data_IF_614807726243
#
_entry.id   IF_614807726243
#
_cell.length_a   1.000
_cell.length_b   1.000
_cell.length_c   1.000
_cell.angle_alpha   90.00
_cell.angle_beta   90.00
_cell.angle_gamma   90.00
#
_symmetry.space_group_name_H-M   'P 1'
#
loop_
_entity.id
_entity.type
_entity.pdbx_description
1 polymer ?
#
# COMPACT_ATOMS: atom_id res chain seq x y z
N UNK A 1 27.25 4.24 -14.85
CA UNK A 1 26.66 4.38 -16.16
C UNK A 1 26.43 5.63 -16.99
N UNK A 2 26.54 6.07 -18.20
CA UNK A 2 26.43 6.82 -18.75
C UNK A 2 24.99 7.94 -18.79
N UNK A 3 24.96 9.03 -19.00
CA UNK A 3 23.60 9.44 -19.18
C UNK A 3 22.65 8.69 -20.51
N UNK A 4 23.74 8.52 -21.73
CA UNK A 4 22.57 8.04 -22.53
C UNK A 4 22.35 6.71 -22.34
N UNK A 5 23.00 5.52 -21.58
CA UNK A 5 22.61 4.39 -20.85
C UNK A 5 21.52 4.49 -19.99
N UNK A 6 21.11 5.55 -19.54
CA UNK A 6 19.95 5.65 -18.57
C UNK A 6 18.74 6.24 -19.03
N UNK A 7 19.13 6.93 -20.30
CA UNK A 7 17.95 7.29 -21.11
C UNK A 7 17.47 6.21 -22.23
N UNK A 8 18.52 5.36 -22.63
CA UNK A 8 18.51 3.98 -23.43
C UNK A 8 17.40 3.42 -22.35
N UNK A 9 18.00 3.05 -21.13
CA UNK A 9 17.29 1.92 -20.34
C UNK A 9 15.93 2.35 -19.54
N UNK A 10 15.75 3.80 -19.80
CA UNK A 10 14.10 4.45 -19.40
C UNK A 10 13.34 4.32 -20.25
N UNK A 11 13.77 4.52 -21.52
CA UNK A 11 12.40 4.28 -22.86
C UNK A 11 12.50 2.96 -23.21
N UNK A 12 13.17 1.80 -22.47
CA UNK A 12 13.22 0.72 -22.89
C UNK A 12 12.42 -0.28 -22.29
N UNK A 13 12.35 0.86 -20.77
CA UNK A 13 11.34 0.37 -19.65
C UNK A 13 9.94 0.72 -19.60
N UNK A 14 9.48 1.91 -20.90
CA UNK A 14 8.32 2.61 -20.92
C UNK A 14 7.39 2.33 -22.31
N UNK A 15 8.41 1.66 -23.62
CA UNK A 15 8.21 1.11 -24.92
C UNK A 15 7.70 -0.23 -25.03
N UNK A 16 6.27 0.19 -25.79
CA UNK A 16 5.62 -1.38 -26.37
C UNK A 16 4.70 -1.87 -24.98
N UNK A 17 4.39 -0.46 -24.23
CA UNK A 17 3.13 -1.03 -23.07
C UNK A 17 2.20 -0.41 -24.05
N UNK A 18 0.66 -0.85 -23.52
CA UNK A 18 -0.60 -0.68 -23.98
C UNK A 18 -0.88 0.63 -23.68
N UNK A 19 -2.10 1.34 -24.37
CA UNK A 19 -2.39 2.81 -23.75
C UNK A 19 -3.18 2.74 -22.39
N UNK A 20 -3.91 1.32 -22.69
CA UNK A 20 -4.76 1.18 -21.30
C UNK A 20 -3.93 0.91 -20.00
N UNK A 21 -3.02 0.22 -20.15
CA UNK A 21 -1.72 0.09 -18.86
C UNK A 21 -1.38 1.57 -18.66
N UNK A 22 -1.13 2.81 -19.37
CA UNK A 22 -0.79 3.90 -19.17
C UNK A 22 -1.93 4.59 -18.26
N UNK A 23 -3.45 4.63 -18.78
CA UNK A 23 -4.28 5.30 -18.32
C UNK A 23 -4.61 4.65 -16.91
N UNK A 24 -4.46 3.30 -16.67
CA UNK A 24 -4.32 2.36 -15.31
C UNK A 24 -3.25 2.79 -14.08
N UNK A 25 -2.05 3.27 -15.04
CA UNK A 25 -0.97 3.70 -13.97
C UNK A 25 -1.08 5.39 -13.91
N UNK A 26 -1.66 5.66 -14.95
CA UNK A 26 -2.14 7.77 -13.93
C UNK A 26 -2.66 7.37 -13.36
N UNK A 27 -4.09 6.24 -13.22
CA UNK A 27 -5.38 6.13 -12.52
C UNK A 27 -4.49 5.88 -10.89
N UNK A 28 -3.46 4.91 -11.02
CA UNK A 28 -2.84 4.55 -9.61
C UNK A 28 -1.88 5.49 -9.09
N UNK A 29 -1.77 6.26 -9.84
CA UNK A 29 -0.43 7.62 -9.45
C UNK A 29 -1.30 8.53 -8.61
N UNK A 30 -2.12 8.95 -9.43
CA UNK A 30 -3.22 9.76 -9.11
C UNK A 30 -3.64 9.53 -7.30
N UNK A 31 -4.11 8.68 -7.64
CA UNK A 31 -5.28 7.72 -6.63
C UNK A 31 -4.20 8.38 -4.84
N UNK A 32 -2.80 7.66 -5.58
CA UNK A 32 -1.88 7.96 -4.50
C UNK A 32 -1.30 9.08 -4.03
N UNK A 33 -1.31 10.20 -4.78
CA UNK A 33 -1.06 11.22 -5.00
C UNK A 33 -1.99 12.41 -4.21
N UNK A 34 -3.47 11.46 -4.20
CA UNK A 34 -4.55 12.61 -3.56
C UNK A 34 -4.59 11.51 -1.94
N UNK A 35 -3.91 10.21 -2.09
CA UNK A 35 -4.21 9.41 -0.61
C UNK A 35 -3.29 10.50 1.01
N UNK A 36 -4.22 10.82 1.58
CA UNK A 36 -4.76 11.52 2.67
C UNK A 36 -4.58 11.01 4.12
N UNK A 37 -6.06 10.34 4.23
CA UNK A 37 -6.40 9.23 5.49
C UNK A 37 -5.24 8.63 6.01
N UNK A 38 -5.16 7.61 5.22
CA UNK A 38 -3.74 6.95 6.02
C UNK A 38 -2.80 7.27 6.58
N UNK A 39 -1.99 7.99 5.94
CA UNK A 39 -0.85 8.98 6.42
C UNK A 39 -1.57 9.71 7.83
N UNK A 40 -2.92 10.82 7.65
CA UNK A 40 -2.47 11.90 8.63
C UNK A 40 -3.91 11.29 9.57
N UNK A 41 -4.53 10.22 9.49
CA UNK A 41 -5.56 9.85 10.33
C UNK A 41 -5.41 10.58 11.80
N UNK A 42 -3.97 9.91 12.37
CA UNK A 42 -3.39 10.00 13.51
C UNK A 42 -3.14 11.12 14.00
N UNK A 43 -3.04 12.13 13.23
CA UNK A 43 -2.29 13.73 13.60
C UNK A 43 -3.85 14.28 13.36
N UNK A 44 -5.10 13.85 13.31
CA UNK A 44 -6.33 14.15 12.58
C UNK A 44 -7.36 14.07 14.35
N UNK A 45 -6.90 12.71 14.49
CA UNK A 45 -7.42 12.41 15.71
C UNK A 45 -7.23 12.94 16.71
N UNK A 46 -5.54 12.93 17.33
CA UNK A 46 -4.87 13.96 18.19
C UNK A 46 -4.96 14.87 18.21
N UNK A 47 -4.11 15.81 17.39
CA UNK A 47 -4.14 17.04 17.22
C UNK A 47 -5.70 18.09 17.09
N UNK A 48 -6.15 18.20 15.51
CA UNK A 48 -7.67 18.31 15.53
C UNK A 48 -8.36 17.85 16.18
N UNK A 49 -8.88 16.76 16.26
CA UNK A 49 -9.87 16.51 17.45
C UNK A 49 -9.65 16.20 18.80
N UNK A 50 -8.39 16.11 19.31
CA UNK A 50 -8.24 16.05 20.59
C UNK A 50 -8.45 14.56 21.38
N UNK A 51 -8.87 14.02 20.68
CA UNK A 51 -9.03 12.26 20.86
C UNK A 51 -7.37 12.10 21.46
N UNK A 52 -7.66 10.85 22.44
CA UNK A 52 -6.60 9.86 23.23
C UNK A 52 -5.61 9.70 21.81
N UNK A 53 -4.28 9.50 21.75
CA UNK A 53 -3.85 8.00 21.00
C UNK A 53 -4.04 6.61 20.93
N UNK A 54 -5.30 6.39 21.96
CA UNK A 54 -5.93 4.44 22.23
C UNK A 54 -6.70 4.88 21.35
N UNK A 55 -7.76 5.86 21.64
CA UNK A 55 -8.44 6.14 20.32
C UNK A 55 -8.20 6.35 18.94
N UNK A 56 -6.74 6.73 18.79
CA UNK A 56 -6.64 6.85 17.73
C UNK A 56 -6.08 5.12 16.76
N UNK A 57 -5.57 4.53 17.53
CA UNK A 57 -5.29 3.01 17.67
C UNK A 57 -5.94 2.34 17.43
N UNK A 58 -7.19 2.51 17.82
CA UNK A 58 -8.93 1.83 18.02
C UNK A 58 -9.10 1.98 16.48
N UNK A 59 -9.21 3.20 16.17
CA UNK A 59 -9.44 3.88 14.83
C UNK A 59 -8.86 3.10 13.11
N UNK A 60 -7.12 3.01 13.83
CA UNK A 60 -6.31 2.48 12.90
C UNK A 60 -6.53 0.90 12.69
N UNK A 61 -6.47 0.33 13.60
CA UNK A 61 -7.09 -0.92 13.63
C UNK A 61 -8.28 -1.25 12.74
N UNK A 62 -9.58 -0.62 13.21
CA UNK A 62 -10.94 -0.66 12.68
C UNK A 62 -10.82 -0.35 11.03
N UNK A 63 -9.96 0.44 10.44
CA UNK A 63 -9.61 0.69 9.49
C UNK A 63 -8.92 -0.75 8.73
N UNK A 64 -7.53 -1.14 9.42
CA UNK A 64 -6.89 -2.01 9.31
C UNK A 64 -8.02 -3.37 8.37
N UNK A 65 -8.73 -3.85 9.55
CA UNK A 65 -10.03 -4.60 9.92
C UNK A 65 -10.92 -4.78 8.58
N UNK A 66 -11.28 -3.12 8.26
CA UNK A 66 -12.05 -3.22 6.93
C UNK A 66 -11.28 -3.60 6.08
N UNK A 67 -10.42 -3.41 5.52
CA UNK A 67 -8.97 -3.88 4.48
C UNK A 67 -9.36 -5.34 4.83
N UNK A 68 -9.29 -5.99 5.48
CA UNK A 68 -9.35 -7.48 5.47
C UNK A 68 -10.48 -8.21 5.29
N UNK A 69 -11.71 -7.67 6.01
CA UNK A 69 -12.77 -8.00 5.59
C UNK A 69 -12.98 -7.59 3.66
N UNK A 70 -12.49 -6.58 3.23
CA UNK A 70 -12.58 -5.93 2.11
C UNK A 70 -11.63 -7.57 1.14
N UNK A 71 -10.69 -7.87 1.53
CA UNK A 71 -9.62 -8.39 0.71
C UNK A 71 -10.09 -10.08 0.45
N UNK A 72 -10.73 -10.53 1.36
CA UNK A 72 -11.83 -11.64 1.27
C UNK A 72 -12.72 -11.33 0.34
N UNK A 73 -13.56 -10.65 0.10
CA UNK A 73 -14.85 -10.36 -0.78
C UNK A 73 -14.87 -9.56 -2.25
N UNK A 74 -13.12 -9.01 -2.18
CA UNK A 74 -13.22 -8.02 -3.25
C UNK A 74 -12.12 -9.07 -4.30
N UNK A 75 -11.77 -9.70 -4.20
CA UNK A 75 -10.99 -10.73 -5.02
C UNK A 75 -12.16 -11.67 -5.90
N UNK A 76 -13.36 -12.30 -5.26
CA UNK A 76 -14.30 -12.50 -5.93
C UNK A 76 -15.41 -11.71 -6.49
N UNK A 77 -15.81 -10.65 -6.25
CA UNK A 77 -16.21 -9.59 -6.84
C UNK A 77 -15.86 -9.29 -8.23
N UNK A 78 -14.18 -9.06 -7.98
CA UNK A 78 -13.23 -8.92 -9.67
C UNK A 78 -13.55 -10.19 -10.53
N UNK A 79 -13.54 -11.01 -9.72
CA UNK A 79 -13.97 -12.28 -10.89
C UNK A 79 -15.49 -12.97 -11.36
N UNK A 80 -16.78 -12.27 -10.24
CA UNK A 80 -17.60 -12.31 -10.77
C UNK A 80 -18.58 -11.16 -11.38
N UNK A 81 -18.21 -10.24 -11.10
CA UNK A 81 -18.55 -8.97 -11.63
C UNK A 81 -17.88 -8.04 -12.64
N UNK A 82 -16.76 -8.60 -12.64
CA UNK A 82 -15.54 -8.18 -13.85
C UNK A 82 -14.10 -6.75 -13.47
N UNK A 83 -13.26 -6.65 -13.86
CA UNK A 83 -12.89 -5.65 -12.75
C UNK A 83 -12.84 -4.23 -13.17
N UNK A 84 -13.31 -3.75 -14.39
CA UNK A 84 -13.57 -2.46 -14.56
C UNK A 84 -14.96 -1.85 -13.13
N UNK A 85 -15.88 -2.67 -13.05
CA UNK A 85 -17.26 -2.51 -12.37
C UNK A 85 -16.65 -2.43 -11.07
N UNK A 86 -15.72 -3.48 -10.68
CA UNK A 86 -15.37 -3.76 -8.96
C UNK A 86 -14.75 -2.75 -8.72
N UNK A 87 -13.68 -2.18 -10.06
CA UNK A 87 -12.69 -0.63 -9.57
C UNK A 87 -13.13 0.43 -9.13
N UNK A 88 -14.44 0.45 -10.21
CA UNK A 88 -15.46 1.52 -9.91
C UNK A 88 -15.65 1.99 -8.78
N UNK A 89 -16.72 0.46 -8.42
CA UNK A 89 -17.54 0.78 -6.72
C UNK A 89 -16.47 0.99 -6.06
N UNK A 90 -15.42 0.36 -6.04
CA UNK A 90 -14.57 0.27 -4.82
C UNK A 90 -13.55 2.13 -5.30
N UNK A 91 -13.84 2.66 -5.92
CA UNK A 91 -13.28 4.12 -5.84
C UNK A 91 -14.29 4.79 -5.40
N UNK A 92 -15.63 4.83 -6.36
CA UNK A 92 -16.99 5.68 -5.65
C UNK A 92 -16.72 5.32 -4.32
N UNK A 93 -17.10 4.27 -3.78
CA UNK A 93 -17.38 3.91 -2.00
C UNK A 93 -16.43 4.70 -1.51
N UNK A 94 -14.82 4.82 -2.04
CA UNK A 94 -13.60 5.33 -1.37
C UNK A 94 -13.96 6.62 -1.25
N UNK A 95 -14.20 7.45 -2.43
CA UNK A 95 -14.36 8.74 -2.40
C UNK A 95 -15.28 9.50 -1.86
N UNK A 96 -16.64 8.66 -1.46
CA UNK A 96 -17.69 8.92 -0.78
C UNK A 96 -17.20 8.86 0.82
N UNK A 97 -16.37 7.86 1.26
CA UNK A 97 -16.24 7.67 2.53
C UNK A 97 -15.44 8.26 3.27
N UNK A 98 -14.69 8.38 2.32
CA UNK A 98 -13.77 9.91 2.84
C UNK A 98 -13.95 11.20 2.54
N UNK A 99 -14.50 11.17 1.88
CA UNK A 99 -15.97 12.59 1.87
C UNK A 99 -16.27 12.67 3.51
N UNK A 100 -17.36 11.73 3.63
CA UNK A 100 -18.12 11.44 4.64
C UNK A 100 -17.48 11.53 6.05
N UNK A 101 -16.09 10.95 6.02
CA UNK A 101 -15.03 10.68 7.36
C UNK A 101 -14.85 12.27 7.64
N UNK A 102 -14.42 13.44 6.68
CA UNK A 102 -14.26 14.28 6.88
C UNK A 102 -15.57 15.90 7.63
N UNK A 103 -16.48 14.58 7.44
CA UNK A 103 -17.80 15.42 8.31
C UNK A 103 -18.15 14.99 9.24
N UNK A 104 -17.83 13.85 9.78
CA UNK A 104 -18.14 13.27 11.03
C UNK A 104 -17.15 13.71 12.52
N UNK A 105 -18.05 14.13 13.50
CA UNK A 105 -17.31 14.57 15.04
C UNK A 105 -17.99 14.01 15.63
N UNK A 106 -19.30 12.95 15.52
CA UNK A 106 -19.33 11.71 16.50
C UNK A 106 -17.85 10.69 16.62
N UNK A 107 -17.76 9.99 17.75
CA UNK A 107 -16.38 9.03 18.01
C UNK A 107 -16.78 7.50 17.10
N UNK A 108 -17.98 7.54 17.63
CA UNK A 108 -18.39 6.17 17.14
C UNK A 108 -18.33 6.17 15.67
N UNK A 109 -18.89 7.26 15.19
CA UNK A 109 -19.60 7.45 13.59
C UNK A 109 -18.07 7.74 12.47
N UNK A 110 -16.93 8.10 13.57
CA UNK A 110 -15.36 8.10 13.13
C UNK A 110 -14.86 6.58 12.75
N UNK A 111 -15.64 6.07 13.66
CA UNK A 111 -14.58 4.57 13.76
C UNK A 111 -15.63 4.18 12.61
N UNK A 112 -16.91 3.96 12.51
CA UNK A 112 -17.83 3.23 11.55
C UNK A 112 -17.59 3.57 10.81
N UNK A 113 -16.85 4.64 9.77
CA UNK A 113 -16.78 5.22 8.40
C UNK A 113 -15.29 5.14 8.29
N UNK A 114 -14.27 4.99 9.22
CA UNK A 114 -12.61 4.72 8.82
C UNK A 114 -12.51 3.33 8.66
N UNK A 115 -13.82 2.32 9.41
CA UNK A 115 -13.92 0.63 8.66
C UNK A 115 -14.34 0.72 7.15
N UNK A 116 -15.43 1.73 7.08
CA UNK A 116 -15.28 1.75 5.66
C UNK A 116 -14.87 2.19 4.82
N UNK A 117 -14.08 3.44 5.11
CA UNK A 117 -12.72 3.54 4.26
C UNK A 117 -11.71 2.50 4.12
N UNK A 118 -11.22 2.05 5.09
CA UNK A 118 -10.41 0.90 5.28
C UNK A 118 -11.18 -0.38 3.60
N UNK A 119 -12.26 -0.45 4.28
CA UNK A 119 -13.00 -1.64 3.78
C UNK A 119 -13.32 -1.59 1.65
N UNK A 120 -13.54 0.32 1.22
CA UNK A 120 -13.84 0.28 0.29
C UNK A 120 -11.89 0.92 -0.46
N UNK A 121 -10.72 1.18 0.27
CA UNK A 121 -10.08 1.46 -0.47
C UNK A 121 -9.29 0.37 -1.02
N UNK A 122 -9.32 -1.14 0.01
CA UNK A 122 -8.51 -1.79 -0.29
C UNK A 122 -9.36 -3.02 -1.15
N UNK A 123 -10.69 -2.59 -1.38
CA UNK A 123 -11.56 -3.22 -2.49
C UNK A 123 -10.87 -3.18 -3.83
N UNK A 124 -9.82 -1.95 -4.08
CA UNK A 124 -9.35 -1.79 -5.67
C UNK A 124 -8.25 -2.30 -6.05
N UNK A 125 -7.80 -2.58 -4.84
CA UNK A 125 -6.43 -3.62 -5.14
C UNK A 125 -6.03 -4.62 -6.27
N UNK A 126 -7.12 -5.89 -5.95
CA UNK A 126 -7.07 -7.04 -6.65
C UNK A 126 -7.23 -6.92 -8.48
N UNK A 127 -8.40 -5.69 -8.33
CA UNK A 127 -9.19 -5.38 -9.38
C UNK A 127 -8.13 -4.61 -10.64
N UNK A 128 -7.21 -3.95 -9.78
CA UNK A 128 -6.03 -3.25 -10.52
C UNK A 128 -5.35 -4.14 -10.79
N UNK A 129 -4.61 -4.96 -9.71
CA UNK A 129 -3.35 -6.67 -10.29
C UNK A 129 -3.85 -7.38 -11.83
N UNK A 130 -5.43 -7.04 -11.62
CA UNK A 130 -5.66 -8.47 -12.59
C UNK A 130 -6.14 -7.85 -13.81
N UNK A 131 -6.68 -6.76 -13.52
CA UNK A 131 -6.65 -5.68 -15.02
C UNK A 131 -5.45 -5.64 -15.51
N UNK A 132 -4.25 -5.32 -15.14
CA UNK A 132 -3.09 -4.61 -15.24
C UNK A 132 -2.33 -6.33 -16.19
N UNK A 133 -3.09 -7.67 -15.48
CA UNK A 133 -2.23 -8.61 -15.82
C UNK A 133 -2.96 -9.24 -16.93
N UNK A 134 -4.72 -8.44 -17.47
CA UNK A 134 -4.74 -9.18 -18.47
C UNK A 134 -4.54 -8.08 -19.43
N UNK A 135 -4.69 -6.50 -19.45
CA UNK A 135 -4.10 -5.80 -20.26
C UNK A 135 -2.95 -5.48 -21.00
N UNK A 136 -1.55 -6.19 -19.97
CA UNK A 136 -0.61 -6.57 -20.44
C UNK A 136 0.10 -7.85 -20.55
N UNK A 137 0.98 -8.10 -21.97
CA UNK A 137 1.69 -9.59 -22.48
C UNK A 137 2.45 -9.84 -21.11
N UNK A 138 2.36 -11.20 -21.49
CA UNK A 138 2.69 -12.41 -20.00
C UNK A 138 4.05 -11.49 -19.81
N UNK A 139 5.30 -11.61 -21.29
CA UNK A 139 6.50 -11.42 -21.22
C UNK A 139 7.04 -9.69 -20.53
N UNK A 140 5.87 -9.06 -20.59
CA UNK A 140 6.11 -7.24 -20.19
C UNK A 140 5.45 -7.40 -18.66
N UNK A 141 4.98 -8.73 -18.41
CA UNK A 141 4.10 -8.02 -16.87
C UNK A 141 4.88 -7.86 -15.77
N UNK A 142 6.36 -8.21 -15.46
CA UNK A 142 7.23 -7.88 -14.74
C UNK A 142 7.63 -6.76 -15.21
N UNK A 143 7.58 -6.03 -15.85
CA UNK A 143 7.92 -4.96 -16.35
C UNK A 143 6.72 -3.63 -15.62
N UNK A 144 5.38 -3.66 -16.44
CA UNK A 144 4.63 -3.16 -15.97
C UNK A 144 3.79 -3.44 -14.56
N UNK A 145 3.71 -4.16 -13.78
CA UNK A 145 3.99 -4.54 -11.88
C UNK A 145 5.09 -3.40 -11.11
N UNK A 146 6.69 -3.60 -11.77
CA UNK A 146 7.46 -2.53 -11.69
C UNK A 146 7.02 -0.89 -12.20
N UNK A 147 6.78 -1.03 -12.71
CA UNK A 147 6.30 0.91 -13.35
C UNK A 147 5.22 0.34 -12.42
N UNK A 148 4.64 -0.16 -12.07
CA UNK A 148 3.20 0.04 -10.92
C UNK A 148 3.81 0.83 -9.90
N UNK A 149 4.59 -0.43 -9.33
CA UNK A 149 5.02 -0.13 -7.82
C UNK A 149 6.08 1.04 -7.38
N UNK A 150 6.51 1.65 -8.60
CA UNK A 150 7.18 2.81 -8.57
C UNK A 150 6.35 4.36 -8.74
N UNK A 151 4.99 4.25 -9.40
CA UNK A 151 3.98 4.96 -9.03
C UNK A 151 3.36 5.00 -7.99
N UNK A 152 3.77 4.09 -7.17
CA UNK A 152 2.68 3.96 -5.68
C UNK A 152 3.83 4.92 -4.92
N UNK A 153 4.77 4.86 -4.82
CA UNK A 153 5.55 4.89 -4.12
C UNK A 153 6.37 6.23 -4.18
N UNK A 154 6.44 6.77 -5.76
CA UNK A 154 6.13 8.14 -5.91
C UNK A 154 5.19 8.64 -5.47
N UNK A 155 3.84 8.49 -6.18
CA UNK A 155 2.74 9.36 -5.12
C UNK A 155 2.84 9.46 -3.95
N UNK A 156 3.07 8.41 -3.13
CA UNK A 156 3.45 7.90 -1.84
C UNK A 156 4.26 9.48 -1.06
N UNK A 157 5.57 9.22 -2.09
CA UNK A 157 6.65 10.50 -1.05
C UNK A 157 5.80 12.09 -1.84
N UNK A 158 5.33 12.16 -2.35
CA UNK A 158 4.51 13.50 -2.91
C UNK A 158 3.62 13.66 -2.20
N UNK A 159 2.66 12.76 -1.91
CA UNK A 159 1.52 13.43 -0.99
C UNK A 159 1.72 13.10 0.13
N UNK A 160 2.72 12.57 0.58
CA UNK A 160 2.58 12.65 1.95
C UNK A 160 3.64 14.21 2.25
N UNK A 161 4.34 14.22 1.75
CA UNK A 161 4.64 16.23 1.68
C UNK A 161 3.55 16.73 1.59
N UNK A 162 2.97 17.06 0.54
CA UNK A 162 1.93 17.63 0.42
C UNK A 162 0.97 17.65 1.39
N UNK A 163 0.04 16.56 1.98
CA UNK A 163 -0.50 16.65 2.61
C UNK A 163 -0.15 17.05 4.22
N UNK A 164 1.21 16.89 4.72
CA UNK A 164 1.58 17.73 5.73
C UNK A 164 1.13 18.57 5.91
N UNK A 165 1.90 20.22 4.61
CA UNK A 165 0.64 21.36 4.21
C UNK A 165 -0.57 21.36 4.64
N UNK A 166 -1.11 20.39 3.67
CA UNK A 166 -2.38 21.04 3.82
C UNK A 166 -3.21 20.62 5.30
N UNK A 167 -2.81 19.68 6.19
CA UNK A 167 -3.15 19.43 7.14
C UNK A 167 -2.93 20.60 8.54
N UNK A 168 -1.81 21.65 8.06
CA UNK A 168 -1.58 22.95 8.64
C UNK A 168 -2.65 23.64 8.60
N UNK A 169 -3.14 23.73 7.36
CA UNK A 169 -4.82 24.61 7.29
C UNK A 169 -5.77 23.59 7.55
N UNK A 170 -6.01 22.60 7.02
CA UNK A 170 -7.38 22.02 7.26
C UNK A 170 -7.24 20.59 6.78
N UNK A 171 -7.75 19.55 7.94
CA UNK A 171 -7.85 18.15 7.83
C UNK A 171 -9.03 18.33 6.84
N UNK A 172 -9.87 18.89 6.83
CA UNK A 172 -10.93 18.78 5.90
C UNK A 172 -10.71 19.10 4.64
N UNK A 173 -9.90 19.86 4.30
CA UNK A 173 -9.03 19.75 3.15
C UNK A 173 -8.51 19.05 2.17
N UNK A 174 -7.70 18.17 3.10
CA UNK A 174 -7.24 17.26 2.96
C UNK A 174 -8.17 15.60 2.54
N UNK A 175 -9.17 15.73 3.30
CA UNK A 175 -10.14 14.59 3.46
C UNK A 175 -10.79 14.62 1.86
N UNK A 176 -11.15 16.15 1.16
CA UNK A 176 -11.92 16.43 0.32
C UNK A 176 -10.71 16.54 -1.25
N UNK A 177 -9.70 16.78 -0.92
CA UNK A 177 -8.87 16.33 -2.17
C UNK A 177 -8.81 14.80 -2.24
N UNK A 178 -8.91 14.12 -1.54
CA UNK A 178 -8.45 13.20 -1.40
C UNK A 178 -9.77 12.42 -2.51
N UNK A 179 -11.15 12.92 -1.85
CA UNK A 179 -12.42 12.04 -2.62
C UNK A 179 -12.35 12.65 -4.05
N UNK A 180 -11.76 13.54 -3.74
CA UNK A 180 -12.14 14.12 -5.22
C UNK A 180 -11.08 13.61 -6.41
N UNK A 181 -9.81 13.34 -6.16
CA UNK A 181 -8.96 12.79 -6.39
C UNK A 181 -8.95 11.48 -7.24
N UNK A 182 -9.71 10.45 -5.88
CA UNK A 182 -10.11 9.16 -6.28
C UNK A 182 -11.28 9.22 -7.24
N UNK A 183 -12.39 10.43 -6.93
CA UNK A 183 -13.51 10.62 -8.28
C UNK A 183 -12.73 10.91 -9.39
N UNK A 184 -11.90 11.41 -9.14
CA UNK A 184 -10.96 11.90 -10.95
C UNK A 184 -10.93 10.31 -11.30
N UNK A 185 -9.91 9.65 -10.58
CA UNK A 185 -9.59 8.35 -11.10
C UNK A 185 -10.96 7.05 -11.60
N UNK A 186 -11.88 7.51 -10.62
CA UNK A 186 -12.73 6.70 -10.94
C UNK A 186 -14.10 7.20 -12.61
N UNK A 187 -12.97 8.16 -12.99
CA UNK A 187 -14.00 9.02 -13.99
C UNK A 187 -12.73 8.34 -15.26
N UNK A 188 -11.57 8.87 -15.06
CA UNK A 188 -10.68 8.15 -15.97
C UNK A 188 -11.09 6.05 -16.14
N UNK A 189 -10.98 5.45 -15.34
CA UNK A 189 -11.34 4.26 -15.14
C UNK A 189 -12.61 4.01 -15.70
N UNK A 190 -13.80 4.93 -15.75
CA UNK A 190 -15.05 5.02 -16.97
C UNK A 190 -15.09 5.40 -17.98
N UNK A 191 -13.91 6.21 -18.88
CA UNK A 191 -13.88 6.74 -20.08
C UNK A 191 -12.84 6.07 -20.97
N UNK A 192 -11.74 5.55 -19.82
CA UNK A 192 -10.48 4.99 -20.67
C UNK A 192 -9.99 3.89 -20.53
N UNK A 193 -11.16 3.00 -19.70
CA UNK A 193 -10.09 1.36 -19.72
C UNK A 193 -11.04 0.84 -19.93
N UNK A 194 -11.17 -0.55 -21.01
CA UNK A 194 -12.39 -1.36 -21.01
C UNK A 194 -12.48 -2.40 -20.22
N UNK A 195 -13.67 -3.40 -19.93
CA UNK A 195 -13.57 -3.99 -19.32
C UNK A 195 -12.85 -5.36 -19.67
N UNK A 196 -11.92 -5.81 -19.16
CA UNK A 196 -10.55 -7.16 -19.30
C UNK A 196 -11.15 -8.05 -18.38
N UNK A 197 -12.12 -8.87 -18.78
CA UNK A 197 -12.49 -9.87 -17.48
C UNK A 197 -12.83 -11.00 -19.08
N UNK A 198 -11.57 -11.89 -19.08
CA UNK A 198 -11.39 -13.35 -19.71
C UNK A 198 -13.21 -13.92 -20.25
N UNK A 199 -13.47 -14.25 -21.04
CA UNK A 199 -14.47 -15.09 -21.51
C UNK A 199 -14.87 -16.32 -20.87
N UNK A 200 -15.19 -16.92 -20.19
CA UNK A 200 -15.26 -18.22 -19.90
C UNK A 200 -15.86 -19.21 -20.88
N UNK A 201 -14.65 -19.72 -21.94
CA UNK A 201 -14.58 -20.58 -22.58
C UNK A 201 -15.76 -21.50 -21.88
N UNK A 202 -16.88 -22.22 -22.44
CA UNK A 202 -17.33 -23.14 -21.63
C UNK A 202 -16.46 -24.71 -22.01
N UNK A 203 -15.68 -25.21 -21.14
CA UNK A 203 -14.87 -25.99 -20.53
C UNK A 203 -13.26 -25.70 -19.69
N UNK A 204 -13.32 -25.10 -19.06
CA UNK A 204 -12.15 -24.27 -18.70
C UNK A 204 -12.54 -24.77 -16.75
N UNK A 205 -13.75 -24.99 -16.82
CA UNK A 205 -14.49 -25.66 -15.21
C UNK A 205 -13.41 -26.97 -14.54
N UNK A 206 -12.83 -27.69 -16.13
CA UNK A 206 -12.68 -29.33 -15.46
C UNK A 206 -10.93 -29.80 -15.74
N UNK A 207 -10.31 -28.94 -15.83
CA UNK A 207 -8.79 -29.20 -15.39
C UNK A 207 -8.18 -28.73 -14.20
N UNK A 208 -9.03 -28.70 -13.65
CA UNK A 208 -8.64 -27.94 -11.89
C UNK A 208 -8.21 -28.74 -10.90
N UNK A 209 -7.21 -28.71 -10.11
CA UNK A 209 -6.57 -29.50 -9.07
C UNK A 209 -7.66 -29.57 -7.90
N UNK A 210 -8.37 -29.93 -6.85
CA UNK A 210 -8.89 -30.12 -5.88
C UNK A 210 -8.21 -28.61 -5.60
N UNK A 211 -8.80 -27.41 -5.40
CA UNK A 211 -8.52 -26.17 -4.61
C UNK A 211 -7.74 -26.27 -3.48
N UNK A 212 -6.68 -26.43 -3.02
CA UNK A 212 -6.31 -26.35 -1.59
C UNK A 212 -6.86 -25.79 -0.25
N UNK A 213 -7.44 -26.43 0.41
CA UNK A 213 -8.21 -26.06 2.06
C UNK A 213 -7.36 -24.84 2.25
N UNK A 214 -8.60 -24.05 2.93
CA UNK A 214 -7.59 -22.90 3.66
C UNK A 214 -7.29 -23.36 5.26
N UNK A 215 -8.13 -24.71 5.54
CA UNK A 215 -7.55 -25.58 6.50
C UNK A 215 -6.24 -26.04 6.56
N UNK A 216 -5.72 -26.75 5.02
CA UNK A 216 -4.62 -27.27 5.07
C UNK A 216 -3.57 -26.28 4.79
N UNK A 217 -3.65 -24.80 4.41
CA UNK A 217 -2.87 -23.70 4.52
C UNK A 217 -3.08 -23.07 6.22
N UNK A 218 -3.70 -23.25 6.67
CA UNK A 218 -3.64 -23.17 8.43
C UNK A 218 -3.28 -24.09 9.37
N UNK A 219 -3.20 -25.22 8.80
CA UNK A 219 -2.34 -26.29 9.52
C UNK A 219 -0.69 -26.81 8.70
N UNK A 220 -0.44 -26.06 8.13
CA UNK A 220 1.26 -25.32 7.89
C UNK A 220 1.84 -25.14 8.37
N UNK A 221 2.34 -25.82 9.96
CA UNK A 221 2.87 -24.97 10.98
C UNK A 221 4.10 -24.04 10.35
N UNK A 222 5.03 -24.38 9.39
CA UNK A 222 6.29 -23.96 8.74
C UNK A 222 5.66 -22.31 8.15
N UNK A 223 4.11 -22.37 7.36
CA UNK A 223 4.10 -21.11 6.93
C UNK A 223 3.32 -20.03 7.92
N UNK A 224 2.77 -20.68 8.76
CA UNK A 224 2.07 -20.02 9.79
C UNK A 224 2.87 -20.07 10.60
N UNK A 225 4.09 -19.90 11.05
CA UNK A 225 5.38 -19.34 11.41
C UNK A 225 6.00 -18.05 11.24
N UNK A 226 6.12 -18.35 9.65
CA UNK A 226 6.56 -17.31 8.66
C UNK A 226 5.69 -16.06 8.81
N UNK A 227 3.79 -16.40 8.78
CA UNK A 227 2.75 -15.39 8.77
C UNK A 227 2.97 -14.77 10.50
N UNK A 228 3.15 -15.76 11.15
CA UNK A 228 3.25 -14.76 12.75
C UNK A 228 4.73 -14.26 12.69
N UNK A 229 5.51 -14.20 12.34
CA UNK A 229 6.76 -13.30 12.33
C UNK A 229 6.73 -12.17 11.59
N UNK A 230 5.84 -12.13 9.74
CA UNK A 230 5.48 -11.41 9.16
C UNK A 230 4.77 -10.43 10.07
N UNK A 231 3.40 -10.94 10.53
CA UNK A 231 2.40 -10.16 11.21
C UNK A 231 3.32 -9.39 12.00
N UNK A 232 4.49 -9.12 13.05
CA UNK A 232 4.99 -8.59 13.74
C UNK A 232 5.79 -7.57 13.76
N UNK A 233 6.73 -8.20 12.46
CA UNK A 233 7.07 -6.84 11.53
C UNK A 233 6.34 -6.18 10.78
N UNK A 234 5.00 -6.48 10.43
CA UNK A 234 4.51 -5.30 10.18
C UNK A 234 3.57 -4.19 11.14
N UNK A 235 3.15 -5.12 12.36
CA UNK A 235 2.64 -4.10 13.35
C UNK A 235 4.00 -3.04 13.61
N UNK A 236 5.42 -3.27 13.37
CA UNK A 236 6.46 -2.35 13.47
C UNK A 236 6.71 -1.44 12.82
N UNK A 237 6.34 -1.67 11.63
CA UNK A 237 6.33 -0.76 10.19
C UNK A 237 5.22 0.15 10.74
N UNK A 238 3.97 -0.34 10.60
CA UNK A 238 2.96 0.47 11.60
C UNK A 238 2.79 1.48 12.23
N UNK A 239 4.17 1.49 12.92
CA UNK A 239 4.58 2.43 13.67
C UNK A 239 4.62 3.69 12.80
N UNK A 240 4.97 3.70 11.85
CA UNK A 240 5.48 5.05 10.69
C UNK A 240 4.33 5.45 10.35
N UNK A 241 2.86 5.06 10.49
CA UNK A 241 1.87 6.00 10.42
C UNK A 241 1.25 6.25 11.41
N UNK A 242 1.11 5.44 12.74
CA UNK A 242 0.49 5.47 14.02
C UNK A 242 1.36 5.93 15.06
N UNK A 243 3.17 5.37 15.40
CA UNK A 243 3.57 6.29 16.37
C UNK A 243 4.30 6.86 16.39
N UNK A 244 4.88 7.07 15.04
CA UNK A 244 5.92 8.42 14.72
C UNK A 244 4.91 9.46 14.53
N UNK A 245 3.96 9.84 13.93
CA UNK A 245 2.88 11.24 14.20
C UNK A 245 2.41 11.65 15.98
N UNK A 246 2.55 10.36 16.09
CA UNK A 246 1.91 10.64 17.52
C UNK A 246 3.17 11.90 18.23
N UNK A 247 4.08 10.61 17.78
CA UNK A 247 5.69 11.18 19.16
C UNK A 247 6.50 12.33 18.51
N UNK A 248 6.20 12.37 17.26
CA UNK A 248 6.13 13.99 16.90
C UNK A 248 5.53 15.30 16.69
N UNK A 249 4.20 15.03 17.40
CA UNK A 249 3.14 15.68 17.33
C UNK A 249 3.28 15.91 18.95
N UNK A 250 3.62 15.30 19.84
CA UNK A 250 3.99 15.17 21.30
C UNK A 250 5.15 16.18 21.74
N UNK A 251 6.20 15.80 20.72
CA UNK A 251 7.35 16.34 20.56
C UNK A 251 7.39 17.66 20.25
N UNK A 252 6.27 18.47 19.50
CA UNK A 252 6.07 19.78 19.45
C UNK A 252 6.47 19.95 17.57
N UNK A 253 6.68 19.04 17.43
CA UNK A 253 6.91 19.39 15.84
C UNK A 253 5.23 19.26 14.46
N UNK A 254 5.04 19.69 13.68
CA UNK A 254 4.05 20.46 12.99
C UNK A 254 3.68 18.93 12.22
N UNK A 255 2.63 19.14 11.67
CA UNK A 255 1.74 18.11 10.33
C UNK A 255 2.80 17.87 9.31
N UNK A 256 3.38 18.82 8.95
CA UNK A 256 3.92 19.57 7.32
C UNK A 256 5.36 18.92 8.20
N UNK A 257 6.20 18.83 9.23
CA UNK A 257 7.54 18.00 9.47
C UNK A 257 7.04 16.62 9.54
N UNK A 258 5.96 16.07 10.17
CA UNK A 258 6.04 14.98 9.56
C UNK A 258 5.59 14.27 8.33
N UNK A 259 4.68 14.79 7.49
CA UNK A 259 4.46 14.68 5.97
C UNK A 259 6.35 14.85 5.50
N UNK A 260 6.95 15.95 5.58
CA UNK A 260 8.56 15.90 5.25
C UNK A 260 9.17 14.38 5.59
N UNK A 261 9.13 14.44 6.53
CA UNK A 261 9.75 12.88 7.46
C UNK A 261 9.71 11.76 7.11
N UNK A 262 8.11 11.33 6.56
CA UNK A 262 7.41 9.89 6.12
C UNK A 262 7.58 10.21 4.47
N UNK A 263 7.69 11.42 3.69
CA UNK A 263 7.55 11.53 2.45
C UNK A 263 9.16 10.95 1.66
N UNK A 264 10.00 11.61 2.89
CA UNK A 264 11.68 11.38 2.77
C UNK A 264 11.56 9.61 2.60
N UNK A 265 10.90 9.11 3.62
CA UNK A 265 10.83 7.19 3.37
C UNK A 265 10.39 7.13 2.09
N UNK A 266 9.38 7.67 1.37
CA UNK A 266 9.07 7.31 0.18
C UNK A 266 9.96 7.52 -1.40
N UNK A 267 10.46 8.74 -1.15
CA UNK A 267 12.10 8.83 -1.73
C UNK A 267 13.16 7.98 -1.58
N UNK A 268 13.36 7.62 -0.32
CA UNK A 268 14.62 6.49 -0.03
C UNK A 268 14.18 5.16 -0.54
N UNK A 269 12.73 4.75 -0.64
CA UNK A 269 12.52 3.90 -1.20
C UNK A 269 12.93 3.73 -2.95
N UNK A 270 12.19 4.73 -3.66
CA UNK A 270 12.16 5.07 -4.77
C UNK A 270 13.56 4.78 -5.01
N UNK A 271 14.51 5.37 -4.58
CA UNK A 271 16.05 5.89 -4.76
C UNK A 271 16.70 4.74 -4.81
N UNK A 272 16.69 3.74 -3.64
CA UNK A 272 17.77 2.46 -3.09
C UNK A 272 17.27 1.33 -3.26
N UNK A 273 15.63 1.33 -3.97
CA UNK A 273 14.68 -0.16 -4.24
C UNK A 273 15.68 -1.40 -5.13
N UNK A 274 15.97 -0.18 -6.02
CA UNK A 274 16.59 -0.89 -7.65
C UNK A 274 18.00 -1.90 -6.76
N UNK A 275 18.92 -0.91 -6.24
CA UNK A 275 20.61 -0.77 -6.04
C UNK A 275 20.47 -2.10 -4.58
N UNK A 276 19.75 -1.75 -3.79
CA UNK A 276 19.46 -2.91 -2.20
C UNK A 276 18.97 -4.16 -2.79
N UNK A 277 18.20 -4.23 -3.65
CA UNK A 277 17.35 -5.31 -4.54
C UNK A 277 18.77 -6.04 -4.86
N UNK A 278 19.15 -5.41 -5.78
CA UNK A 278 20.50 -6.33 -6.67
C UNK A 278 21.33 -7.03 -5.64
N UNK A 279 21.81 -6.21 -4.21
CA UNK A 279 22.63 -6.25 -3.10
C UNK A 279 22.16 -7.63 -3.22
N UNK A 280 21.03 -7.72 -2.49
CA UNK A 280 20.06 -9.06 -1.66
C UNK A 280 20.14 -10.02 -2.55
N UNK A 281 20.04 -10.05 -3.76
CA UNK A 281 19.34 -11.24 -4.69
C UNK A 281 20.40 -12.38 -4.46
N UNK A 282 21.60 -12.86 -3.67
CA UNK A 282 22.37 -13.26 -4.21
C UNK A 282 22.49 -13.80 -2.42
N UNK A 283 21.76 -13.17 -1.26
CA UNK A 283 21.88 -13.56 -0.16
C UNK A 283 21.06 -14.55 0.52
N UNK A 284 21.15 -15.11 1.44
CA UNK A 284 20.28 -16.03 1.81
C UNK A 284 18.96 -15.47 3.17
N UNK A 285 17.94 -15.69 2.26
CA UNK A 285 16.80 -14.96 3.01
C UNK A 285 16.42 -15.15 4.06
N UNK A 286 16.63 -15.64 5.01
CA UNK A 286 16.90 -15.76 6.22
C UNK A 286 17.55 -14.76 7.34
N UNK A 287 18.76 -15.03 6.83
CA UNK A 287 19.92 -13.93 7.08
C UNK A 287 19.36 -12.47 6.66
N UNK A 288 18.63 -11.94 5.89
CA UNK A 288 18.11 -10.73 4.96
C UNK A 288 16.69 -10.47 6.43
N UNK A 289 15.77 -11.04 6.29
CA UNK A 289 14.89 -11.08 7.45
C UNK A 289 15.22 -11.05 8.74
N UNK A 290 16.27 -11.22 9.33
CA UNK A 290 16.86 -11.20 10.43
C UNK A 290 17.81 -9.63 10.70
N UNK A 291 18.21 -9.26 9.64
CA UNK A 291 18.51 -7.90 9.33
C UNK A 291 18.12 -6.74 9.41
N UNK A 292 17.06 -7.36 8.57
CA UNK A 292 15.72 -6.67 8.58
C UNK A 292 14.77 -6.23 9.88
N UNK A 293 14.60 -7.37 10.66
CA UNK A 293 13.96 -6.88 12.00
C UNK A 293 14.53 -6.35 12.41
N UNK A 294 16.01 -6.37 13.04
CA UNK A 294 16.71 -5.93 13.65
C UNK A 294 16.49 -4.03 13.09
N UNK A 295 16.83 -3.80 11.77
CA UNK A 295 17.05 -2.48 11.29
C UNK A 295 15.80 -1.66 11.75
N UNK A 296 14.38 -2.60 11.53
CA UNK A 296 13.14 -1.98 11.82
C UNK A 296 12.65 -1.73 13.23
N UNK A 297 13.42 -2.77 14.36
CA UNK A 297 13.19 -2.79 15.59
C UNK A 297 14.73 -1.35 16.12
N UNK A 298 15.41 -1.29 16.09
CA UNK A 298 16.72 0.10 16.26
C UNK A 298 15.85 1.00 15.27
N UNK A 299 16.05 0.88 13.85
CA UNK A 299 15.26 2.56 13.46
C UNK A 299 14.41 3.02 14.31
N UNK A 300 12.68 1.89 15.02
CA UNK A 300 11.37 2.82 15.21
C UNK A 300 11.91 2.83 16.91
N UNK A 301 12.93 1.67 18.04
CA UNK A 301 13.57 2.12 18.95
C UNK A 301 14.37 3.16 19.63
N UNK A 302 14.80 4.19 17.91
CA UNK A 302 15.77 4.98 17.86
C UNK A 302 14.71 6.28 18.39
N UNK A 303 13.59 6.14 17.89
CA UNK A 303 12.98 7.19 17.73
C UNK A 303 12.62 7.76 18.80
N UNK A 304 12.08 6.98 19.91
CA UNK A 304 12.20 7.10 21.31
C UNK A 304 13.17 8.43 22.02
N UNK A 305 13.81 8.52 21.35
CA UNK A 305 15.52 9.88 21.47
C UNK A 305 15.47 10.67 20.71
N UNK A 306 14.54 11.10 19.65
CA UNK A 306 14.52 11.69 18.82
C UNK A 306 14.21 13.17 19.23
N UNK A 307 14.98 14.25 19.43
CA UNK A 307 14.62 15.17 19.60
C UNK A 307 14.71 16.74 18.63
N UNK A 308 14.74 16.33 17.89
CA UNK A 308 15.02 17.13 16.57
C UNK A 308 14.94 16.47 15.03
N UNK A 309 14.16 17.06 13.87
CA UNK A 309 14.22 16.69 12.53
C UNK A 309 14.59 15.81 11.88
N UNK A 310 16.09 16.11 12.11
CA UNK A 310 17.24 16.11 11.67
C UNK A 310 17.32 13.90 12.40
N UNK A 311 17.35 14.25 13.60
CA UNK A 311 17.31 12.76 14.46
C UNK A 311 15.94 11.27 13.62
N UNK A 312 14.51 12.57 13.78
CA UNK A 312 13.97 11.61 13.50
C UNK A 312 13.86 11.37 11.19
N UNK A 313 14.51 11.98 11.02
CA UNK A 313 14.84 11.71 9.51
C UNK A 313 15.51 10.45 9.07
N UNK A 314 16.96 10.86 9.74
CA UNK A 314 18.35 9.48 10.44
C UNK A 314 17.23 8.02 10.88
N UNK A 315 16.23 8.25 11.78
CA UNK A 315 15.97 6.68 12.47
C UNK A 315 14.82 6.16 11.09
N UNK A 316 14.21 7.36 10.21
CA UNK A 316 13.45 6.75 8.56
C UNK A 316 14.14 6.32 7.89
N UNK A 317 15.82 6.67 7.51
CA UNK A 317 16.29 6.33 7.24
C UNK A 317 16.80 4.73 7.34
N UNK A 318 17.04 4.75 8.81
CA UNK A 318 17.41 3.12 9.72
C UNK A 318 16.03 2.33 8.63
N UNK A 319 15.17 2.33 9.69
CA UNK A 319 14.08 1.55 9.33
C UNK A 319 13.49 2.00 7.66
N UNK A 320 13.59 2.25 7.24
CA UNK A 320 13.23 2.47 6.06
C UNK A 320 14.10 1.33 4.78
N UNK A 321 15.49 1.05 5.28
CA UNK A 321 16.65 0.20 4.80
C UNK A 321 16.04 -1.06 5.00
N UNK A 322 15.07 -1.25 6.43
CA UNK A 322 14.88 -2.47 6.73
C UNK A 322 13.90 -2.81 6.07
N UNK A 323 12.75 -1.68 5.68
CA UNK A 323 11.68 -2.32 4.61
C UNK A 323 11.95 -2.44 2.84
N UNK A 324 12.84 -2.08 2.48
CA UNK A 324 13.67 -2.28 1.27
C UNK A 324 13.63 -3.71 0.91
N UNK A 325 14.72 -4.14 2.27
CA UNK A 325 14.79 -5.55 2.49
C UNK A 325 14.07 -6.66 2.52
N UNK A 326 13.08 -6.34 3.64
CA UNK A 326 11.75 -7.11 3.64
C UNK A 326 11.02 -7.20 2.49
N UNK A 327 10.78 -6.70 2.13
CA UNK A 327 9.22 -6.51 1.33
C UNK A 327 9.61 -7.58 0.31
N UNK A 328 10.84 -7.72 -0.82
CA UNK A 328 11.26 -8.44 -1.84
C UNK A 328 11.11 -9.95 -0.99
N UNK A 329 11.97 -9.92 0.23
CA UNK A 329 12.44 -11.01 0.34
C UNK A 329 11.35 -11.75 1.19
N UNK A 330 10.64 -11.49 1.84
CA UNK A 330 9.14 -12.17 2.57
C UNK A 330 8.37 -12.75 1.33
N UNK A 331 8.52 -11.81 0.24
CA UNK A 331 7.34 -12.13 -1.00
C UNK A 331 8.15 -13.80 -1.50
N UNK A 332 9.71 -13.19 -2.15
CA UNK A 332 10.12 -14.44 -2.33
C UNK A 332 10.11 -15.86 -1.06
N UNK A 333 10.00 -15.34 0.01
CA UNK A 333 10.01 -16.51 0.82
C UNK A 333 8.65 -17.37 1.28
N UNK A 334 7.79 -16.72 0.75
CA UNK A 334 6.30 -16.80 0.62
C UNK A 334 6.03 -17.88 -0.78
N UNK A 335 6.20 -17.37 -1.93
CA UNK A 335 6.00 -18.05 -3.15
C UNK A 335 6.88 -19.52 -2.86
N UNK A 336 8.17 -19.42 -2.54
CA UNK A 336 9.07 -20.45 -2.03
C UNK A 336 8.24 -21.73 -1.25
N UNK A 337 7.45 -20.87 -0.44
CA UNK A 337 6.84 -22.13 0.39
C UNK A 337 5.43 -22.44 -0.07
N UNK A 338 4.88 -22.06 -0.79
CA UNK A 338 3.41 -22.28 -1.52
C UNK A 338 3.54 -23.20 -2.80
N UNK A 339 3.16 -24.36 -2.14
CA UNK A 339 2.88 -25.32 -3.54
C UNK A 339 2.38 -24.45 -4.77
N UNK A 340 2.77 -25.08 -5.74
CA UNK A 340 2.39 -24.62 -7.07
C UNK A 340 0.32 -24.66 -7.03
N UNK A 341 -0.06 -25.21 -7.00
CA UNK A 341 -1.76 -25.92 -7.22
C UNK A 341 -2.36 -24.66 -5.72
N UNK A 342 -1.39 -24.00 -4.84
CA UNK A 342 -2.02 -23.60 -3.65
C UNK A 342 -1.87 -22.03 -3.69
N UNK A 343 -0.67 -21.49 -4.77
CA UNK A 343 0.02 -20.43 -4.56
C UNK A 343 -0.98 -19.08 -4.18
N UNK A 344 -2.43 -19.30 -4.73
CA UNK A 344 -3.22 -17.89 -4.80
C UNK A 344 -3.91 -17.89 -3.35
N UNK A 345 -4.19 -19.28 -2.53
CA UNK A 345 -4.34 -19.25 -1.19
C UNK A 345 -2.89 -18.68 -0.47
N UNK A 346 -2.15 -19.12 -0.62
CA UNK A 346 -1.21 -19.01 0.29
C UNK A 346 -0.49 -17.27 -0.11
N UNK A 347 -0.84 -16.56 -0.76
CA UNK A 347 -0.92 -15.06 -0.69
C UNK A 347 -1.64 -14.22 -0.64
N UNK A 348 -2.62 -14.34 0.24
CA UNK A 348 -4.15 -14.10 0.35
C UNK A 348 -3.76 -14.02 2.23
N UNK A 349 -3.08 -15.12 2.91
CA UNK A 349 -2.76 -15.05 4.32
C UNK A 349 -1.74 -13.89 4.58
#
# INVERSE_FOLDING_TARGET
>A
MSVAGLRRAARESVAGLPGAFWWLWTSTLVNRLGAFVATFMALYLTIDRGYSASYAGLVAALHGLGGVVSSLGAGVMTDRFGRRPTLLVAQVSTAFSVALLGFMRDPVAIAAVAFLVGMASNASRPAVQAMMADIVRPEDRVRAFALNFWAINLGFAISSMAAGFIAEYSYLAGFLIEAGMTLACAVVVFVKLPESRPERTPGDGAAGHAPVSLLTVLRDGRYMGVVGLSLLVAVVFQQGYLGLPIAMGEAGFTPADYGLVIGFNGVLIVVLQIPVTRFIERRDPRNLLVVSALLAGYGFGLTAFAGSLGVFALTVCVWTLAEIVNAPTQTGLVVRLSPVEGRGRYQVG
#
